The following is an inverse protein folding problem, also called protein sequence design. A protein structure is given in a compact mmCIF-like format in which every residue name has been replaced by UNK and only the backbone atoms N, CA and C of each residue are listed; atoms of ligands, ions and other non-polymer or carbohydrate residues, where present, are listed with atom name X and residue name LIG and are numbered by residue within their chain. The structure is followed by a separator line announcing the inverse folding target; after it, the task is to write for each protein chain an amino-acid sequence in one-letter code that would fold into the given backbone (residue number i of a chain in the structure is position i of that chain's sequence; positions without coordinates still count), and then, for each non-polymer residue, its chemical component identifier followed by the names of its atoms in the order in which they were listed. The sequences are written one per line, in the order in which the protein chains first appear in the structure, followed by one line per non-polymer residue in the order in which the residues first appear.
data_IF_795001485335
#
_entry.id   IF_795001485335
#
_cell.length_a   1.000
_cell.length_b   1.000
_cell.length_c   1.000
_cell.angle_alpha   90.00
_cell.angle_beta   90.00
_cell.angle_gamma   90.00
#
_symmetry.space_group_name_H-M   'P 1'
#
loop_
_entity.id
_entity.type
_entity.pdbx_description
1 polymer ?
#
# COMPACT_ATOMS: atom_id res chain seq x y z
N UNK A 1 -4.74 -7.94 20.70
CA UNK A 1 -5.59 -6.63 20.15
C UNK A 1 -6.37 -7.11 18.79
N UNK A 2 -7.64 -7.00 19.06
CA UNK A 2 -8.72 -6.98 17.63
C UNK A 2 -8.64 -7.17 16.59
N UNK A 3 -7.69 -6.00 16.26
CA UNK A 3 -6.63 -5.24 15.11
C UNK A 3 -5.91 -6.29 14.54
N UNK A 4 -5.57 -6.58 15.32
CA UNK A 4 -4.36 -7.78 14.68
C UNK A 4 -4.76 -9.07 14.16
N UNK A 5 -6.07 -9.59 14.47
CA UNK A 5 -6.41 -10.57 13.92
C UNK A 5 -6.82 -10.81 12.53
N UNK A 6 -7.10 -9.73 11.64
CA UNK A 6 -6.86 -9.57 10.44
C UNK A 6 -5.65 -10.22 9.93
N UNK A 7 -4.85 -9.78 10.36
CA UNK A 7 -3.34 -10.19 9.62
C UNK A 7 -2.65 -11.42 9.40
N UNK A 8 -3.94 -12.33 10.49
CA UNK A 8 -3.46 -14.01 9.95
C UNK A 8 -3.91 -14.80 9.44
N UNK A 9 -4.65 -13.51 8.34
CA UNK A 9 -4.89 -13.93 6.68
C UNK A 9 -4.20 -13.93 5.93
N UNK A 10 -3.57 -14.41 4.79
CA UNK A 10 -2.89 -13.96 3.89
C UNK A 10 -3.09 -13.51 3.06
N UNK A 11 -4.49 -12.84 2.53
CA UNK A 11 -4.88 -12.20 1.54
C UNK A 11 -5.83 -11.03 2.56
N UNK A 12 -5.25 -9.93 2.50
CA UNK A 12 -6.01 -8.78 3.34
C UNK A 12 -6.68 -7.36 2.55
N UNK A 13 -8.18 -7.37 2.54
CA UNK A 13 -8.52 -6.73 1.58
C UNK A 13 -8.51 -5.28 2.08
N UNK A 14 -8.04 -4.04 1.58
CA UNK A 14 -7.48 -2.77 1.58
C UNK A 14 -8.53 -1.30 1.24
N UNK A 15 -9.79 -1.08 0.87
CA UNK A 15 -10.92 -0.43 0.68
C UNK A 15 -10.41 1.28 1.51
N UNK A 16 -10.86 2.45 0.04
CA UNK A 16 -11.20 3.37 0.79
C UNK A 16 -12.34 3.71 1.70
N UNK A 17 -12.31 3.95 3.20
CA UNK A 17 -13.58 4.16 3.30
C UNK A 17 -13.19 5.93 4.91
N UNK A 18 -13.40 6.81 5.27
CA UNK A 18 -13.44 7.94 5.71
C UNK A 18 -12.33 8.08 7.15
N UNK A 19 -11.45 7.04 7.49
CA UNK A 19 -10.39 6.97 8.26
C UNK A 19 -9.53 6.39 7.30
N UNK A 20 -8.97 6.99 6.09
CA UNK A 20 -8.25 5.97 4.89
C UNK A 20 -6.66 5.75 5.17
N UNK A 21 -5.93 6.55 5.84
CA UNK A 21 -4.68 6.28 5.66
C UNK A 21 -3.74 5.59 6.40
N UNK A 22 -4.11 4.31 7.75
CA UNK A 22 -3.28 4.19 8.28
C UNK A 22 -3.61 2.83 7.94
N UNK A 23 -4.48 1.88 7.81
CA UNK A 23 -4.59 0.59 7.21
C UNK A 23 -3.76 0.16 6.39
N UNK A 24 -3.75 0.93 5.09
CA UNK A 24 -2.87 -0.19 4.15
C UNK A 24 -1.39 0.01 4.76
N UNK A 25 -0.95 0.92 5.63
CA UNK A 25 0.55 0.64 6.07
C UNK A 25 0.46 -0.21 7.19
N UNK A 26 -0.17 -0.62 8.07
CA UNK A 26 -0.15 -1.69 8.78
C UNK A 26 -0.59 -2.96 7.72
N UNK A 27 -1.65 -2.92 7.23
CA UNK A 27 -0.91 -4.42 6.09
C UNK A 27 0.04 -4.52 5.71
N UNK A 28 1.14 -3.98 5.13
CA UNK A 28 2.13 -3.69 4.88
C UNK A 28 3.58 -4.01 5.48
N UNK A 29 3.61 -4.23 7.10
CA UNK A 29 4.10 -4.35 7.85
C UNK A 29 4.06 -5.50 8.42
N UNK A 30 2.75 -5.95 8.32
CA UNK A 30 2.75 -8.07 8.51
C UNK A 30 2.90 -8.63 7.26
N UNK A 31 2.77 -9.98 7.78
CA UNK A 31 3.36 -10.89 7.22
C UNK A 31 1.88 -11.42 6.11
N UNK A 32 1.25 -10.01 5.44
CA UNK A 32 -0.07 -10.41 4.83
C UNK A 32 0.03 -9.74 3.52
N UNK A 33 -0.50 -10.02 2.37
CA UNK A 33 -0.21 -9.66 1.08
C UNK A 33 -1.94 -8.45 0.88
N UNK A 34 -1.73 -7.15 0.91
CA UNK A 34 -2.65 -6.45 0.53
C UNK A 34 -3.47 -6.22 -1.07
N UNK A 35 -4.78 -6.48 -1.04
CA UNK A 35 -5.39 -6.62 -2.13
C UNK A 35 -6.10 -4.71 -1.90
N UNK A 36 -5.13 -4.26 -2.68
CA UNK A 36 -5.80 -2.51 -2.72
C UNK A 36 -6.58 -1.83 -3.62
N UNK A 37 -7.81 -0.97 -2.93
CA UNK A 37 -8.80 -0.71 -4.06
C UNK A 37 -8.71 0.85 -3.26
N UNK A 38 -8.37 1.79 -4.29
CA UNK A 38 -8.20 3.15 -4.00
C UNK A 38 -8.87 3.77 -5.19
N UNK A 39 -9.42 5.13 -5.24
CA UNK A 39 -9.60 5.94 -6.24
C UNK A 39 -8.56 7.59 -6.17
N UNK A 40 -8.22 7.07 -4.90
CA UNK A 40 -7.57 8.35 -4.47
C UNK A 40 -5.78 7.89 -4.92
N UNK A 41 -4.69 9.47 -4.82
CA UNK A 41 -3.83 9.52 -4.95
C UNK A 41 -3.02 9.54 -3.76
N UNK A 42 -2.17 9.29 -3.39
CA UNK A 42 -1.02 8.75 -2.51
C UNK A 42 -0.20 9.05 -2.00
N UNK A 43 0.71 10.22 -0.83
CA UNK A 43 1.80 10.88 -1.87
C UNK A 43 3.09 9.30 -1.17
N UNK A 44 2.73 7.83 -1.31
CA UNK A 44 3.49 6.81 -1.37
C UNK A 44 3.41 5.75 -2.73
N UNK A 45 2.62 6.46 -3.68
CA UNK A 45 2.23 6.14 -4.92
C UNK A 45 3.68 5.87 -5.72
N UNK A 46 4.28 6.86 -5.64
CA UNK A 46 6.05 7.00 -6.22
C UNK A 46 6.92 5.79 -5.25
N UNK A 47 6.23 4.90 -4.58
CA UNK A 47 7.12 4.00 -3.59
C UNK A 47 6.49 2.56 -3.87
N UNK A 48 5.31 2.56 -3.99
CA UNK A 48 4.76 1.27 -3.84
C UNK A 48 4.33 1.00 -5.02
N UNK A 49 5.02 -0.10 -5.64
CA UNK A 49 4.74 -0.53 -7.01
C UNK A 49 3.37 -1.86 -6.78
N UNK A 50 2.29 -1.69 -7.82
CA UNK A 50 1.38 -2.73 -7.95
C UNK A 50 1.98 -3.67 -8.41
N UNK A 51 1.30 -5.00 -8.07
CA UNK A 51 2.02 -6.38 -8.13
C UNK A 51 3.64 -6.29 -7.49
N UNK A 52 4.43 -5.51 -7.43
CA UNK A 52 5.30 -5.58 -6.39
C UNK A 52 5.29 -5.75 -5.12
N UNK A 53 4.21 -4.97 -4.41
CA UNK A 53 4.32 -4.78 -2.70
C UNK A 53 2.88 -5.02 -2.47
N UNK A 54 1.99 -4.75 -3.32
CA UNK A 54 0.56 -5.27 -3.20
C UNK A 54 -0.17 -5.42 -4.42
N UNK A 55 -1.55 -5.85 -4.71
CA UNK A 55 -2.18 -6.24 -5.93
C UNK A 55 -3.46 -5.15 -5.86
N UNK A 56 -3.09 -4.11 -6.94
CA UNK A 56 -4.17 -3.44 -7.49
C UNK A 56 -5.53 -3.87 -7.48
N UNK A 57 -6.66 -3.77 -7.14
CA UNK A 57 -7.93 -4.41 -7.52
C UNK A 57 -9.16 -2.75 -8.02
N UNK A 58 -9.55 -2.98 -9.24
CA UNK A 58 -10.31 -2.24 -9.93
C UNK A 58 -11.80 -1.91 -8.75
N UNK A 59 -12.14 -0.55 -9.11
CA UNK A 59 -13.00 -0.54 -8.58
C UNK A 59 -14.73 -1.11 -8.98
N UNK A 60 -14.95 -1.59 -10.03
CA UNK A 60 -15.97 -2.37 -10.09
C UNK A 60 -15.40 -4.44 -9.46
N UNK A 61 -14.52 -4.46 -9.18
CA UNK A 61 -13.90 -6.03 -8.40
C UNK A 61 -14.53 -6.90 -9.30
N UNK A 62 -14.65 -7.14 -10.63
CA UNK A 62 -14.85 -7.99 -11.73
C UNK A 62 -13.60 -9.06 -11.62
N UNK A 63 -12.33 -8.92 -11.12
CA UNK A 63 -11.19 -9.43 -11.37
C UNK A 63 -11.03 -10.00 -9.81
N UNK A 64 -11.44 -9.46 -8.74
CA UNK A 64 -11.13 -10.04 -7.39
C UNK A 64 -11.44 -11.37 -7.40
N UNK A 65 -12.61 -11.94 -7.65
CA UNK A 65 -12.78 -13.73 -7.38
C UNK A 65 -11.49 -14.62 -7.98
N UNK A 66 -11.19 -14.44 -9.25
CA UNK A 66 -10.13 -14.86 -9.96
C UNK A 66 -8.60 -14.67 -9.44
N UNK A 67 -8.38 -13.31 -8.88
CA UNK A 67 -7.08 -13.32 -8.31
C UNK A 67 -7.45 -13.74 -7.04
N UNK A 68 -8.15 -13.85 -6.08
CA UNK A 68 -8.32 -14.29 -4.93
C UNK A 68 -8.38 -16.14 -5.58
N UNK A 69 -8.90 -16.81 -6.42
CA UNK A 69 -8.56 -17.70 -6.22
C UNK A 69 -7.22 -18.19 -6.83
N UNK A 70 -6.72 -17.69 -7.85
CA UNK A 70 -5.23 -17.95 -8.10
C UNK A 70 -4.24 -18.22 -7.29
N UNK A 71 -4.33 -16.81 -6.48
CA UNK A 71 -3.33 -16.68 -5.22
C UNK A 71 -3.43 -17.37 -4.16
N UNK A 72 -4.45 -18.13 -3.67
CA UNK A 72 -4.94 -18.65 -2.70
C UNK A 72 -4.81 -20.50 -3.07
N UNK A 73 -5.13 -20.82 -4.25
CA UNK A 73 -5.56 -21.94 -4.80
C UNK A 73 -4.05 -22.85 -5.98
N UNK A 74 -3.95 -21.67 -6.48
CA UNK A 74 -2.55 -22.59 -7.55
C UNK A 74 -1.43 -22.29 -6.89
N UNK A 75 -0.76 -23.45 -6.86
CA UNK A 75 0.52 -23.40 -6.10
C UNK A 75 1.68 -22.24 -6.62
N UNK A 76 1.57 -21.75 -8.04
CA UNK A 76 2.11 -20.60 -8.45
C UNK A 76 2.19 -19.61 -8.15
N UNK A 77 0.49 -19.14 -8.22
CA UNK A 77 0.04 -17.96 -7.07
C UNK A 77 0.61 -17.97 -5.58
N UNK A 78 0.28 -19.06 -4.73
CA UNK A 78 0.74 -18.70 -3.74
C UNK A 78 2.27 -18.60 -3.31
N UNK A 79 3.07 -19.07 -4.41
CA UNK A 79 4.24 -18.52 -4.43
C UNK A 79 4.34 -16.82 -4.65
N UNK A 80 3.54 -16.69 -5.65
CA UNK A 80 3.41 -15.25 -5.65
C UNK A 80 2.99 -14.51 -4.78
N UNK A 81 2.16 -14.64 -4.05
CA UNK A 81 1.52 -14.22 -3.00
C UNK A 81 2.29 -13.86 -1.78
N UNK A 82 3.20 -15.12 -1.53
CA UNK A 82 4.27 -15.01 -0.54
C UNK A 82 5.27 -14.40 -0.88
N UNK A 83 5.63 -14.03 -2.32
CA UNK A 83 6.89 -13.05 -2.83
C UNK A 83 6.60 -11.44 -2.68
N UNK A 84 4.76 -11.47 -3.05
CA UNK A 84 4.97 -9.81 -2.47
C UNK A 84 4.00 -9.40 -1.57
N UNK A 85 3.77 -10.34 -0.52
CA UNK A 85 3.61 -10.02 0.54
C UNK A 85 5.44 -9.68 1.18
N UNK A 86 6.28 -10.55 1.37
CA UNK A 86 7.45 -10.42 1.67
C UNK A 86 8.18 -8.82 1.05
N UNK A 87 7.91 -8.61 0.09
CA UNK A 87 8.44 -7.81 -0.96
C UNK A 87 7.85 -6.22 -0.46
N UNK A 88 6.73 -6.14 0.17
CA UNK A 88 5.71 -5.33 0.76
C UNK A 88 6.22 -4.54 1.83
N UNK A 89 6.44 -6.02 2.83
CA UNK A 89 6.96 -5.78 3.82
C UNK A 89 8.32 -5.14 4.46
N UNK A 90 9.35 -5.19 3.62
CA UNK A 90 10.69 -5.06 3.52
C UNK A 90 10.68 -3.56 3.01
N UNK A 91 10.06 -3.56 2.07
CA UNK A 91 9.81 -1.94 1.41
C UNK A 91 9.50 -0.90 1.80
N UNK A 92 8.12 -0.77 2.61
CA UNK A 92 7.68 -0.17 3.54
C UNK A 92 8.61 0.38 4.92
N UNK A 93 9.42 -0.74 5.19
CA UNK A 93 10.12 -0.60 6.73
C UNK A 93 11.22 0.22 5.69
N UNK A 94 11.93 -0.01 4.87
CA UNK A 94 12.85 1.26 4.14
C UNK A 94 12.22 2.24 3.04
N UNK A 95 11.21 3.09 2.70
CA UNK A 95 10.66 3.47 2.25
C UNK A 95 9.98 4.34 2.54
N UNK A 96 8.80 4.24 3.52
CA UNK A 96 7.84 4.75 3.82
C UNK A 96 7.95 5.16 5.46
N UNK A 97 9.36 6.04 5.54
CA UNK A 97 9.73 7.07 6.87
C UNK A 97 8.46 7.75 7.16
N UNK A 98 7.52 8.34 7.88
CA UNK A 98 6.47 9.17 8.44
C UNK A 98 7.51 10.72 8.34
N UNK A 99 8.48 10.91 8.57
CA UNK A 99 9.05 12.19 8.89
C UNK A 99 9.68 13.05 7.86
N UNK A 100 10.09 12.20 6.66
CA UNK A 100 11.19 12.74 5.74
C UNK A 100 9.95 13.45 4.29
N UNK A 101 8.68 12.55 4.01
CA UNK A 101 8.03 12.96 2.97
C UNK A 101 7.37 14.75 3.60
N UNK A 102 6.37 14.68 4.89
CA UNK A 102 6.07 16.24 5.40
C UNK A 102 6.66 17.19 5.24
N UNK A 103 8.24 16.56 6.14
CA UNK A 103 9.15 17.81 6.05
C UNK A 103 9.72 18.35 4.76
N UNK A 104 10.25 17.67 3.45
CA UNK A 104 10.04 17.99 2.41
C UNK A 104 9.17 18.52 1.70
N UNK A 105 7.99 18.58 2.09
CA UNK A 105 6.92 18.82 1.34
C UNK A 105 6.49 20.30 2.24
N UNK A 106 6.83 20.54 3.12
CA UNK A 106 7.22 21.80 3.78
C UNK A 106 8.14 22.57 3.40
N UNK A 107 9.32 22.54 3.17
CA UNK A 107 10.27 23.27 2.44
C UNK A 107 9.93 23.46 1.26
N UNK A 108 9.93 22.18 0.57
CA UNK A 108 9.03 22.67 -0.84
C UNK A 108 8.09 23.81 -0.86
N UNK A 109 7.52 23.94 -0.46
CA UNK A 109 5.93 24.70 -0.36
C UNK A 109 6.89 26.05 0.22
N UNK A 110 7.31 26.15 1.49
CA UNK A 110 8.18 27.14 1.64
C UNK A 110 9.12 28.21 0.53
N UNK A 111 9.90 27.17 -0.28
CA UNK A 111 10.25 27.59 -1.40
C UNK A 111 9.51 28.58 -2.70
N UNK A 112 7.71 27.53 -2.68
CA UNK A 112 7.41 28.15 -4.13
C UNK A 112 6.43 29.48 -3.48
N UNK A 113 5.88 29.64 -1.80
CA UNK A 113 5.57 30.48 -1.41
C UNK A 113 6.19 32.18 -1.41
N UNK A 114 7.50 31.63 -0.85
CA UNK A 114 8.70 32.78 -1.10
C UNK A 114 8.20 34.02 -1.72
N UNK A 115 8.10 34.88 -1.54
CA UNK A 115 7.44 36.75 -2.51
C UNK A 115 9.55 36.73 -2.75
N UNK A 116 10.38 36.55 -2.44
CA UNK A 116 11.46 37.18 -2.63
C UNK A 116 12.15 36.29 -3.51
N UNK A 117 11.15 34.89 -3.85
CA UNK A 117 12.16 34.29 -5.11
C UNK A 117 11.75 34.57 -6.62
N UNK A 118 13.37 34.60 -7.05
CA UNK A 118 13.72 34.83 -8.40
C UNK A 118 13.27 34.07 -8.75
N UNK A 119 12.34 33.78 -10.06
CA UNK A 119 12.20 33.04 -10.75
C UNK A 119 13.00 32.03 -11.98
#
# INVERSE_FOLDING_TARGET
DPRSESFKYPLNFDLDGNGHWARFYRLLAFNSLPLKQTVFKEWHDDRLIPWVHYVPISLAMDELPEVVRYLTEEEEGQKIARKLAVNGQVWSQKSLKPVVYPYRLMLELARITDPDRKA
#
